data_IF_328690722473
#
_entry.id   IF_328690722473
#
_cell.length_a   1.000
_cell.length_b   1.000
_cell.length_c   1.000
_cell.angle_alpha   90.00
_cell.angle_beta   90.00
_cell.angle_gamma   90.00
#
_symmetry.space_group_name_H-M   'P 1'
#
loop_
_entity.id
_entity.type
_entity.pdbx_description
1 polymer ?
#
# COMPACT_ATOMS: atom_id res chain seq x y z
N UNK A 1 -13.69 -32.37 21.89
CA UNK A 1 -13.38 -30.81 22.79
C UNK A 1 -13.49 -29.76 20.89
N UNK A 2 -14.78 -29.65 20.59
CA UNK A 2 -14.65 -28.68 19.12
C UNK A 2 -13.73 -27.18 19.91
N UNK A 3 -12.71 -27.35 19.25
CA UNK A 3 -12.20 -25.83 19.22
C UNK A 3 -13.22 -25.08 18.22
N UNK A 4 -14.11 -24.30 18.46
CA UNK A 4 -14.57 -23.78 17.60
C UNK A 4 -13.55 -21.78 17.57
N UNK A 5 -12.51 -22.01 17.16
CA UNK A 5 -11.83 -21.26 16.73
C UNK A 5 -12.47 -20.09 15.12
N UNK A 6 -13.74 -20.12 15.34
CA UNK A 6 -14.67 -19.05 14.59
C UNK A 6 -14.31 -17.74 14.62
N UNK A 7 -13.17 -17.51 14.48
CA UNK A 7 -12.76 -15.71 14.11
C UNK A 7 -11.77 -15.61 14.06
N UNK A 8 -10.66 -16.14 14.26
CA UNK A 8 -9.22 -16.06 13.94
C UNK A 8 -8.74 -15.56 12.51
N UNK A 9 -9.34 -15.92 11.36
CA UNK A 9 -9.14 -15.45 10.23
C UNK A 9 -9.31 -13.70 9.89
N UNK A 10 -9.91 -13.38 10.79
CA UNK A 10 -9.93 -11.75 10.62
C UNK A 10 -8.76 -10.93 11.19
N UNK A 11 -7.63 -11.36 12.06
CA UNK A 11 -6.96 -10.64 12.67
C UNK A 11 -5.57 -10.48 12.25
N UNK A 12 -5.81 -10.20 10.92
CA UNK A 12 -4.91 -9.38 9.99
C UNK A 12 -5.90 -7.98 9.89
N UNK A 13 -6.01 -6.97 10.95
CA UNK A 13 -6.12 -5.58 11.09
C UNK A 13 -5.19 -4.90 9.72
N UNK A 14 -5.14 -4.93 8.67
CA UNK A 14 -4.18 -3.87 7.80
C UNK A 14 -4.23 -2.74 8.15
N UNK A 15 -3.39 -2.27 9.19
CA UNK A 15 -3.59 -0.64 9.51
C UNK A 15 -2.74 -0.77 8.36
N UNK A 16 -3.02 0.78 7.58
CA UNK A 16 -2.50 0.98 6.56
C UNK A 16 -1.32 0.60 6.41
N UNK A 17 -0.56 -0.26 5.19
CA UNK A 17 1.23 0.02 5.57
C UNK A 17 1.19 1.69 4.67
N UNK A 18 2.36 2.47 5.13
CA UNK A 18 2.61 3.71 4.70
C UNK A 18 3.86 3.48 3.61
N UNK A 19 4.36 4.55 3.01
CA UNK A 19 5.23 4.30 1.71
C UNK A 19 6.59 3.86 2.42
N UNK A 20 6.75 3.02 2.21
CA UNK A 20 8.55 1.97 1.86
C UNK A 20 8.40 1.43 0.65
N UNK A 21 8.82 1.20 -0.49
CA UNK A 21 8.86 0.95 -1.48
C UNK A 21 8.53 1.05 -2.46
N UNK A 22 7.59 1.73 -3.13
CA UNK A 22 6.00 2.23 -3.32
C UNK A 22 5.10 2.86 -2.94
N UNK A 23 3.57 3.12 -3.69
CA UNK A 23 2.55 3.35 -3.45
C UNK A 23 1.33 2.89 -3.25
N UNK A 24 1.69 1.80 -2.26
CA UNK A 24 1.03 0.83 -2.21
C UNK A 24 0.25 1.24 -0.46
N UNK A 25 -0.70 1.81 -0.17
CA UNK A 25 -1.39 2.32 1.37
C UNK A 25 -1.72 0.75 1.78
N UNK A 26 -2.15 0.03 1.40
CA UNK A 26 -3.02 -1.05 1.57
C UNK A 26 -3.00 -2.95 0.66
N UNK A 27 -2.19 -3.77 1.06
CA UNK A 27 -2.22 -4.72 0.33
C UNK A 27 -4.10 -5.36 0.67
N UNK A 28 -4.29 -5.72 -0.93
CA UNK A 28 -5.43 -6.62 -0.80
C UNK A 28 -5.55 -7.92 0.44
N UNK A 29 -6.66 -7.73 0.84
CA UNK A 29 -6.95 -8.48 1.85
C UNK A 29 -8.00 -9.67 1.08
N UNK A 30 -7.75 -10.92 0.99
CA UNK A 30 -8.93 -11.84 1.17
C UNK A 30 -9.15 -12.68 2.01
N UNK A 31 -8.77 -12.21 2.90
CA UNK A 31 -9.16 -12.47 4.51
C UNK A 31 -10.78 -12.82 4.29
N UNK A 32 -11.67 -12.83 3.87
CA UNK A 32 -13.23 -12.49 3.48
C UNK A 32 -13.75 -13.65 3.02
N UNK A 33 -12.70 -14.46 1.89
CA UNK A 33 -13.38 -15.61 1.19
C UNK A 33 -13.49 -16.79 2.44
N UNK A 34 -12.45 -16.59 3.54
CA UNK A 34 -12.56 -17.23 4.23
C UNK A 34 -13.24 -17.46 5.47
N UNK A 35 -14.23 -16.28 5.75
CA UNK A 35 -14.91 -16.10 6.77
C UNK A 35 -16.34 -17.40 6.41
N UNK A 36 -17.06 -17.87 7.67
CA UNK A 36 -18.18 -18.50 7.31
C UNK A 36 -19.36 -17.78 6.64
N UNK A 37 -20.37 -18.89 6.05
CA UNK A 37 -21.43 -18.17 5.55
C UNK A 37 -21.42 -16.97 5.17
N UNK A 38 -22.36 -16.31 4.81
CA UNK A 38 -22.65 -15.54 4.42
C UNK A 38 -22.02 -14.03 5.49
N UNK A 39 -21.17 -13.14 4.70
CA UNK A 39 -20.37 -11.77 5.85
C UNK A 39 -20.24 -10.79 4.97
N UNK A 40 -20.24 -9.76 5.59
CA UNK A 40 -20.36 -8.36 4.99
C UNK A 40 -19.33 -7.64 6.35
N UNK A 41 -18.87 -7.02 5.58
CA UNK A 41 -18.01 -6.04 6.01
C UNK A 41 -17.75 -4.45 5.65
N UNK A 42 -17.31 -3.29 6.49
CA UNK A 42 -17.41 -1.60 6.31
C UNK A 42 -15.49 -1.87 7.33
N UNK A 43 -14.66 -1.46 6.91
CA UNK A 43 -13.68 -0.80 7.51
C UNK A 43 -13.72 0.59 7.29
N UNK A 44 -12.76 1.64 8.11
CA UNK A 44 -12.18 2.54 8.05
C UNK A 44 -11.14 3.39 8.77
N UNK A 45 -10.37 3.85 8.41
CA UNK A 45 -9.19 4.46 9.68
C UNK A 45 -8.68 5.84 8.56
N UNK A 46 -7.82 6.03 9.44
CA UNK A 46 -6.51 6.84 9.27
C UNK A 46 -5.02 6.58 9.48
N UNK A 47 -4.30 7.62 8.86
CA UNK A 47 -2.80 7.39 8.67
C UNK A 47 -2.36 8.74 9.09
N UNK A 48 -1.43 9.05 9.87
CA UNK A 48 -0.73 9.96 10.00
C UNK A 48 1.07 9.75 9.62
N UNK A 49 1.56 9.84 8.74
CA UNK A 49 3.29 10.24 8.93
C UNK A 49 3.70 11.32 9.27
N UNK A 50 4.92 11.37 9.37
CA UNK A 50 6.06 11.96 9.84
C UNK A 50 7.02 11.94 9.08
N UNK A 51 7.33 12.72 8.09
CA UNK A 51 8.50 12.40 7.25
C UNK A 51 9.40 13.81 7.06
N UNK A 52 10.59 13.61 7.53
CA UNK A 52 11.11 14.81 7.87
C UNK A 52 12.57 14.20 7.19
N UNK A 53 13.74 15.61 6.96
CA UNK A 53 14.92 15.69 6.66
C UNK A 53 15.59 16.89 6.31
N UNK A 54 16.90 16.74 5.52
CA UNK A 54 17.64 17.86 5.14
C UNK A 54 18.02 18.13 3.62
N UNK A 55 17.98 18.79 2.96
CA UNK A 55 18.31 18.83 1.82
C UNK A 55 20.35 19.07 1.26
N UNK A 56 20.54 19.49 0.97
CA UNK A 56 22.26 19.41 0.07
C UNK A 56 22.53 20.66 0.87
N UNK A 57 21.64 21.89 0.81
CA UNK A 57 21.78 22.96 1.43
C UNK A 57 22.06 23.16 2.70
N UNK A 58 21.43 22.57 3.26
CA UNK A 58 21.25 22.41 4.93
C UNK A 58 20.20 22.41 5.47
N UNK A 59 18.96 22.96 4.61
CA UNK A 59 17.69 23.48 5.01
C UNK A 59 16.75 22.23 5.36
N UNK A 60 15.95 22.05 6.44
CA UNK A 60 14.93 21.52 6.98
C UNK A 60 13.63 21.01 5.93
N UNK A 61 13.08 19.73 5.66
CA UNK A 61 12.61 19.90 4.27
C UNK A 61 11.33 19.91 4.96
N UNK A 62 10.91 20.44 6.22
CA UNK A 62 9.64 19.72 6.85
C UNK A 62 9.02 18.66 6.64
N UNK A 63 8.07 18.23 7.66
CA UNK A 63 6.75 17.27 6.89
C UNK A 63 6.59 17.05 5.36
N UNK A 64 7.27 16.21 4.36
CA UNK A 64 6.75 15.54 3.61
C UNK A 64 5.50 15.02 3.18
N UNK A 65 5.33 14.50 4.17
CA UNK A 65 4.25 13.02 4.09
C UNK A 65 2.83 13.86 4.66
N UNK A 66 1.57 13.68 3.76
CA UNK A 66 0.12 14.19 4.28
C UNK A 66 -0.83 13.09 4.59
N UNK A 67 -1.05 13.14 6.05
CA UNK A 67 -1.91 12.20 6.73
C UNK A 67 -3.17 11.72 5.15
N UNK A 68 -3.48 10.31 5.59
CA UNK A 68 -4.46 10.03 4.82
C UNK A 68 -5.77 8.81 5.38
N UNK A 69 -6.92 9.38 5.15
CA UNK A 69 -8.23 8.03 5.22
C UNK A 69 -8.29 7.13 4.07
N UNK A 70 -9.17 6.17 4.60
CA UNK A 70 -9.38 4.76 4.03
C UNK A 70 -10.94 4.60 4.32
N UNK A 71 -11.15 4.45 3.37
CA UNK A 71 -12.78 3.07 3.56
C UNK A 71 -12.57 2.29 2.81
N UNK A 72 -13.33 0.76 3.02
CA UNK A 72 -13.18 -0.28 2.61
C UNK A 72 -14.79 -1.20 2.49
N UNK A 73 -14.99 -1.67 2.11
CA UNK A 73 -15.92 -2.91 1.84
C UNK A 73 -16.37 -4.08 1.22
N UNK A 74 -16.25 -5.19 1.99
CA UNK A 74 -16.41 -6.21 1.42
C UNK A 74 -17.51 -7.24 1.85
N UNK A 75 -18.25 -7.88 1.10
CA UNK A 75 -19.41 -8.64 0.67
C UNK A 75 -19.29 -10.49 0.39
N UNK A 76 -19.25 -11.22 1.41
CA UNK A 76 -19.53 -12.55 0.94
C UNK A 76 -20.74 -13.21 0.35
N UNK A 77 -21.10 -14.13 -0.40
CA UNK A 77 -22.06 -14.91 -0.13
C UNK A 77 -21.46 -16.63 -0.73
N UNK A 78 -22.37 -17.42 0.51
CA UNK A 78 -21.75 -18.67 0.70
C UNK A 78 -22.96 -19.05 -0.45
N UNK A 79 -22.90 -19.76 -1.52
CA UNK A 79 -23.53 -20.61 -2.52
C UNK A 79 -24.68 -21.94 -1.93
N UNK A 80 -23.31 -22.66 -1.32
CA UNK A 80 -23.41 -24.03 -0.84
C UNK A 80 -21.93 -24.23 -0.13
N UNK A 81 -21.84 -25.53 0.57
CA UNK A 81 -20.71 -26.17 1.46
C UNK A 81 -19.49 -25.75 0.70
N UNK A 82 -19.18 -25.63 -0.64
CA UNK A 82 -18.31 -25.57 -1.58
C UNK A 82 -18.00 -24.57 -2.06
N UNK A 83 -18.93 -23.62 -2.93
CA UNK A 83 -18.97 -22.56 -4.11
C UNK A 83 -19.30 -21.16 -3.05
N UNK A 84 -18.57 -20.20 -2.90
CA UNK A 84 -18.72 -18.66 -2.57
C UNK A 84 -17.95 -17.80 -3.11
N UNK A 85 -18.96 -16.65 -3.44
CA UNK A 85 -18.35 -15.56 -4.17
C UNK A 85 -18.24 -14.50 -3.32
N UNK A 86 -17.25 -13.51 -3.25
CA UNK A 86 -17.08 -12.40 -2.76
C UNK A 86 -16.70 -11.20 -3.40
N UNK A 87 -17.31 -10.18 -3.37
CA UNK A 87 -16.73 -8.57 -3.74
C UNK A 87 -16.30 -8.00 -2.72
N UNK A 88 -14.85 -7.28 -3.15
CA UNK A 88 -14.36 -5.80 -2.36
C UNK A 88 -14.34 -4.86 -3.12
N UNK A 89 -14.36 -4.14 -2.41
CA UNK A 89 -13.90 -2.68 -2.77
C UNK A 89 -12.89 -1.61 -1.27
N UNK A 90 -12.07 -1.31 -2.18
CA UNK A 90 -10.61 -1.14 -1.32
C UNK A 90 -9.74 -0.26 -2.07
N UNK A 91 -8.92 0.77 -1.51
CA UNK A 91 -8.31 1.79 -2.49
C UNK A 91 -6.77 1.34 -2.23
N UNK A 92 -6.48 0.62 -2.66
CA UNK A 92 -4.66 -0.58 -2.41
C UNK A 92 -3.62 0.91 -2.33
N UNK A 93 -3.84 1.49 -3.57
CA UNK A 93 -2.59 2.44 -4.11
C UNK A 93 -3.31 3.53 -4.00
N UNK A 94 -1.85 4.77 -3.46
CA UNK A 94 -2.28 6.33 -3.30
C UNK A 94 -0.90 6.80 -2.90
N UNK A 95 -0.35 8.06 -3.04
CA UNK A 95 0.76 9.14 -2.53
C UNK A 95 -0.10 10.35 -2.27
N UNK A 96 0.63 10.83 -1.50
CA UNK A 96 0.29 12.17 -1.05
C UNK A 96 1.18 12.72 -0.43
N UNK A 97 2.14 13.42 -0.93
CA UNK A 97 3.76 14.17 -0.96
C UNK A 97 3.84 15.56 -1.38
N UNK A 98 4.15 16.13 -0.38
CA UNK A 98 4.44 17.68 -0.38
C UNK A 98 5.26 18.03 -0.17
N UNK A 99 6.97 18.62 -0.28
CA UNK A 99 8.03 19.39 -0.06
C UNK A 99 7.73 20.53 0.42
N UNK A 100 7.26 21.38 1.80
CA UNK A 100 7.14 22.74 1.90
C UNK A 100 8.39 23.22 1.21
N UNK A 101 8.09 24.76 0.76
CA UNK A 101 8.39 25.58 0.00
C UNK A 101 9.29 26.67 1.04
N UNK A 102 10.50 27.01 1.01
CA UNK A 102 11.21 27.42 1.84
C UNK A 102 10.74 28.77 1.93
N UNK A 103 10.46 30.18 3.14
CA UNK A 103 9.99 31.18 3.15
C UNK A 103 11.90 32.18 2.60
N UNK A 104 10.91 33.61 2.01
CA UNK A 104 11.96 34.37 1.86
C UNK A 104 12.00 35.04 2.47
N UNK A 105 12.93 35.67 2.53
CA UNK A 105 14.32 35.19 2.52
C UNK A 105 14.31 33.71 3.12
N UNK A 106 15.15 32.72 2.50
CA UNK A 106 15.49 31.17 2.98
C UNK A 106 16.10 31.28 4.63
N UNK A 107 15.77 30.40 5.18
CA UNK A 107 16.35 30.47 6.77
C UNK A 107 16.38 28.91 6.98
N UNK A 108 17.53 28.36 7.55
CA UNK A 108 17.85 26.76 7.61
C UNK A 108 16.97 26.26 9.25
N UNK A 109 16.38 27.41 10.25
CA UNK A 109 15.75 26.87 11.06
C UNK A 109 14.46 27.36 10.93
N UNK A 110 13.94 27.47 9.62
CA UNK A 110 12.33 27.14 9.20
C UNK A 110 12.25 26.17 8.51
N UNK A 111 10.98 25.00 8.52
CA UNK A 111 10.83 24.01 7.37
C UNK A 111 10.58 24.90 6.24
N UNK A 112 11.00 24.08 4.95
CA UNK A 112 10.63 24.19 3.47
C UNK A 112 12.35 24.23 3.13
N UNK A 113 12.24 23.56 2.16
CA UNK A 113 13.73 23.12 1.27
C UNK A 113 13.42 24.04 0.14
N UNK A 114 14.59 24.86 -0.31
CA UNK A 114 14.65 25.96 -1.86
C UNK A 114 15.39 24.70 -2.41
N UNK A 115 15.49 23.13 -2.56
CA UNK A 115 16.29 22.40 -3.41
C UNK A 115 14.99 21.50 -3.47
N UNK A 116 14.13 21.16 -2.82
CA UNK A 116 12.91 19.81 -3.00
C UNK A 116 11.65 20.98 -2.68
N UNK A 117 11.44 22.11 -2.58
CA UNK A 117 10.47 22.78 -1.94
C UNK A 117 9.45 23.30 -3.41
N UNK A 118 8.10 22.64 -3.74
CA UNK A 118 7.03 22.68 -4.41
C UNK A 118 6.95 21.24 -4.49
N UNK A 119 7.72 20.87 -5.03
CA UNK A 119 7.41 18.98 -5.59
C UNK A 119 6.27 18.40 -4.57
N UNK A 120 5.54 17.97 -5.58
CA UNK A 120 4.12 17.44 -4.97
C UNK A 120 3.79 15.89 -5.86
N UNK A 121 3.63 15.12 -4.92
CA UNK A 121 3.01 13.76 -5.49
C UNK A 121 1.54 13.67 -4.89
N UNK A 122 0.85 13.49 -5.73
CA UNK A 122 -0.24 12.78 -5.66
C UNK A 122 -1.20 11.80 -6.49
N UNK A 123 -1.37 10.60 -5.69
CA UNK A 123 -2.26 9.41 -6.61
C UNK A 123 -3.15 9.14 -5.68
N UNK A 124 -4.41 9.02 -6.15
CA UNK A 124 -5.36 8.46 -5.62
C UNK A 124 -5.75 7.15 -6.22
N UNK A 125 -6.68 5.98 -5.52
CA UNK A 125 -7.08 4.38 -6.48
C UNK A 125 -8.16 4.18 -5.97
N UNK A 126 -8.88 3.16 -6.21
CA UNK A 126 -10.30 2.87 -6.03
C UNK A 126 -10.57 1.31 -6.76
N UNK A 127 -10.18 0.43 -6.28
CA UNK A 127 -10.47 -1.16 -6.70
C UNK A 127 -11.53 -1.72 -6.45
N UNK A 128 -12.05 -2.50 -7.21
CA UNK A 128 -13.29 -3.05 -6.96
C UNK A 128 -13.04 -4.50 -7.49
N UNK A 129 -13.09 -5.92 -6.50
CA UNK A 129 -12.91 -6.82 -6.90
C UNK A 129 -13.94 -7.98 -6.91
N UNK A 130 -14.50 -8.99 -7.72
CA UNK A 130 -15.13 -9.99 -7.47
C UNK A 130 -14.29 -11.25 -7.50
N UNK A 131 -14.50 -12.13 -7.06
CA UNK A 131 -14.21 -13.03 -6.64
C UNK A 131 -15.16 -14.57 -6.43
N UNK A 132 -14.51 -15.61 -7.21
CA UNK A 132 -15.07 -16.94 -6.71
C UNK A 132 -14.37 -17.78 -5.73
N UNK A 133 -14.69 -18.74 -4.80
CA UNK A 133 -14.11 -19.59 -4.38
C UNK A 133 -14.70 -21.01 -4.57
N UNK A 134 -14.17 -22.26 -4.43
CA UNK A 134 -14.67 -23.31 -4.84
C UNK A 134 -13.69 -24.05 -3.79
N UNK A 135 -14.29 -24.74 -2.77
CA UNK A 135 -13.49 -25.15 -1.92
C UNK A 135 -13.87 -26.85 -2.23
N UNK A 136 -13.03 -28.29 -2.12
CA UNK A 136 -13.16 -29.25 -2.31
C UNK A 136 -13.07 -30.16 -1.35
N UNK A 137 -13.25 -31.28 -1.27
CA UNK A 137 -13.77 -32.11 -0.01
C UNK A 137 -12.32 -32.84 0.61
N UNK A 138 -11.38 -32.09 -0.50
CA UNK A 138 -9.91 -32.85 0.63
C UNK A 138 -9.12 -31.72 1.04
N UNK A 139 -9.89 -30.49 1.60
CA UNK A 139 -9.47 -29.04 2.02
C UNK A 139 -8.40 -28.37 1.31
N UNK A 140 -8.48 -28.70 0.10
CA UNK A 140 -7.80 -27.73 -0.96
C UNK A 140 -9.53 -26.79 -1.41
N UNK A 141 -8.86 -25.85 -1.55
CA UNK A 141 -9.68 -24.69 -2.20
C UNK A 141 -8.81 -24.03 -3.29
N UNK A 142 -9.59 -23.49 -4.52
CA UNK A 142 -9.33 -22.24 -5.43
C UNK A 142 -9.74 -21.26 -5.46
N UNK A 143 -9.35 -20.11 -5.69
CA UNK A 143 -10.33 -18.94 -5.85
C UNK A 143 -9.56 -18.17 -6.91
N UNK A 144 -10.56 -17.30 -7.31
CA UNK A 144 -10.04 -15.99 -8.53
C UNK A 144 -11.28 -15.34 -9.23
N UNK A 145 -10.65 -14.10 -9.53
CA UNK A 145 -11.18 -13.03 -10.10
C UNK A 145 -11.23 -12.19 -10.79
N UNK A 146 -11.74 -11.12 -11.46
CA UNK A 146 -11.71 -9.84 -11.54
C UNK A 146 -11.30 -9.04 -10.96
N UNK A 147 -10.69 -7.88 -11.56
CA UNK A 147 -10.11 -6.60 -10.68
C UNK A 147 -10.46 -5.23 -11.66
N UNK A 148 -11.11 -4.12 -11.16
CA UNK A 148 -11.63 -3.40 -12.23
C UNK A 148 -11.11 -1.92 -10.73
N UNK A 149 -9.71 -1.33 -11.67
CA UNK A 149 -9.37 -0.24 -10.72
C UNK A 149 -9.59 1.18 -11.41
N UNK A 150 -10.29 2.17 -10.63
CA UNK A 150 -9.73 3.74 -11.33
C UNK A 150 -9.02 4.25 -10.51
N UNK A 151 -7.92 4.72 -11.31
CA UNK A 151 -6.57 5.80 -10.44
C UNK A 151 -6.88 6.65 -11.64
N UNK A 152 -6.36 7.56 -10.56
CA UNK A 152 -5.92 9.46 -10.56
C UNK A 152 -4.66 9.88 -10.99
N UNK A 153 -3.93 10.49 -10.81
CA UNK A 153 -2.73 11.07 -9.96
C UNK A 153 -1.82 12.27 -10.66
N UNK A 154 -0.81 12.87 -10.19
CA UNK A 154 -0.21 14.30 -10.41
C UNK A 154 1.19 14.38 -9.87
N UNK A 155 2.29 14.54 -10.23
CA UNK A 155 3.38 15.05 -10.29
C UNK A 155 3.92 16.37 -10.69
N UNK A 156 4.01 17.24 -9.61
CA UNK A 156 4.87 18.48 -9.90
C UNK A 156 6.46 18.50 -9.21
N UNK A 157 7.50 18.64 -10.42
CA UNK A 157 8.37 18.78 -9.71
C UNK A 157 8.99 20.43 -9.60
N UNK A 158 9.83 20.57 -8.39
CA UNK A 158 9.86 21.83 -8.19
C UNK A 158 11.31 21.86 -7.29
N UNK A 159 12.25 23.27 -7.48
CA UNK A 159 13.13 23.70 -6.43
C UNK A 159 14.18 23.51 -7.20
N UNK A 160 15.30 23.97 -6.65
CA UNK A 160 16.85 23.67 -7.15
C UNK A 160 17.12 22.99 -7.78
N UNK A 161 17.43 20.99 -7.05
CA UNK A 161 17.18 20.07 -7.46
C UNK A 161 17.04 19.46 -8.78
N UNK A 162 16.16 20.30 -8.73
CA UNK A 162 15.84 19.68 -10.62
C UNK A 162 16.55 20.45 -11.69
N UNK A 163 17.33 21.52 -11.19
CA UNK A 163 17.85 22.09 -12.65
C UNK A 163 16.29 22.71 -13.33
N UNK A 164 16.70 22.41 -14.93
CA UNK A 164 16.28 22.71 -15.82
C UNK A 164 14.86 22.03 -15.63
N UNK A 165 14.49 20.85 -15.43
CA UNK A 165 13.10 20.39 -15.12
C UNK A 165 12.22 20.96 -13.83
N UNK A 166 13.08 21.92 -12.88
CA UNK A 166 12.22 23.05 -11.71
C UNK A 166 10.67 23.27 -12.95
N UNK A 167 10.08 23.19 -12.46
CA UNK A 167 8.46 23.83 -12.67
C UNK A 167 7.82 22.60 -13.60
N UNK A 168 8.19 21.61 -13.55
CA UNK A 168 7.87 20.23 -14.49
C UNK A 168 5.98 19.89 -13.80
N UNK A 169 5.20 19.88 -14.55
CA UNK A 169 3.67 19.23 -13.98
C UNK A 169 3.08 18.38 -15.03
N UNK A 170 3.07 16.74 -13.97
CA UNK A 170 2.42 15.92 -14.97
C UNK A 170 1.12 15.59 -14.05
N UNK A 171 -0.07 15.67 -14.79
CA UNK A 171 -1.64 15.76 -14.52
C UNK A 171 -1.86 14.16 -15.35
N UNK A 172 -2.26 12.87 -15.14
CA UNK A 172 -3.08 11.78 -15.70
C UNK A 172 -4.51 12.23 -14.63
N UNK A 173 -5.23 12.25 -16.20
CA UNK A 173 -6.84 12.20 -15.56
C UNK A 173 -7.58 10.91 -15.23
N UNK A 174 -8.25 11.14 -14.72
CA UNK A 174 -8.99 9.22 -14.15
C UNK A 174 -9.39 8.56 -15.28
N UNK A 175 -8.62 7.58 -14.73
CA UNK A 175 -8.70 6.05 -15.83
C UNK A 175 -9.20 4.82 -15.32
N UNK A 176 -9.74 3.95 -15.94
CA UNK A 176 -9.91 2.79 -15.46
C UNK A 176 -8.99 1.48 -16.21
N UNK A 177 -8.85 0.87 -15.48
CA UNK A 177 -7.86 -0.11 -15.75
C UNK A 177 -8.67 -2.08 -15.13
N UNK A 178 -8.24 -3.02 -15.72
CA UNK A 178 -8.60 -4.21 -15.45
C UNK A 178 -7.68 -5.41 -14.98
N UNK A 179 -7.57 -5.89 -14.29
CA UNK A 179 -6.91 -7.36 -14.16
C UNK A 179 -7.49 -8.65 -13.28
N UNK A 180 -6.83 -9.22 -12.70
CA UNK A 180 -7.51 -10.58 -12.71
C UNK A 180 -6.68 -10.91 -11.15
N UNK A 181 -7.02 -12.39 -10.15
CA UNK A 181 -6.57 -12.56 -8.91
C UNK A 181 -6.86 -14.17 -9.41
N UNK A 182 -6.15 -14.89 -9.07
CA UNK A 182 -5.94 -15.92 -8.74
C UNK A 182 -5.14 -16.76 -7.60
N UNK A 183 -5.59 -18.32 -7.24
CA UNK A 183 -4.98 -18.31 -5.96
C UNK A 183 -5.15 -19.60 -5.41
N UNK A 184 -4.70 -20.45 -4.39
CA UNK A 184 -5.21 -21.67 -3.74
C UNK A 184 -5.14 -21.65 -2.85
N UNK A 185 -5.54 -21.82 -1.41
CA UNK A 185 -5.75 -22.47 -0.44
C UNK A 185 -5.37 -24.04 0.19
N UNK A 186 -5.32 -24.35 1.17
CA UNK A 186 -4.98 -25.68 2.22
C UNK A 186 -5.62 -25.55 3.40
N UNK A 187 -6.92 -25.82 3.86
CA UNK A 187 -7.18 -26.14 5.11
C UNK A 187 -6.97 -26.99 6.06
N UNK A 188 -6.79 -27.00 7.20
CA UNK A 188 -7.06 -27.71 8.29
C UNK A 188 -7.61 -27.28 9.62
N UNK A 189 -9.01 -27.66 9.42
CA UNK A 189 -10.07 -26.75 10.63
C UNK A 189 -9.65 -27.19 11.82
N UNK A 190 -9.49 -28.76 12.05
CA UNK A 190 -8.98 -29.05 13.59
C UNK A 190 -8.12 -28.66 14.36
N UNK A 191 -7.35 -27.70 13.61
CA UNK A 191 -6.09 -26.84 14.19
C UNK A 191 -6.03 -25.44 14.04
N UNK A 192 -7.25 -25.33 13.13
CA UNK A 192 -7.16 -23.61 12.23
C UNK A 192 -6.29 -23.28 11.23
N UNK A 193 -5.12 -24.70 10.95
CA UNK A 193 -4.30 -24.36 10.13
C UNK A 193 -4.89 -23.93 8.86
N UNK A 194 -4.06 -22.87 7.94
CA UNK A 194 -4.48 -22.83 6.36
C UNK A 194 -3.24 -21.55 6.07
N UNK A 195 -2.89 -22.23 4.91
CA UNK A 195 -2.26 -21.74 3.85
C UNK A 195 -2.26 -21.12 2.27
N UNK A 196 -2.57 -20.43 2.03
CA UNK A 196 -2.60 -19.69 0.49
C UNK A 196 -1.82 -18.88 0.19
N UNK A 197 -1.54 -19.24 -1.26
CA UNK A 197 -1.08 -19.02 -2.19
C UNK A 197 -1.46 -17.93 -3.04
N UNK A 198 -1.82 -16.30 -3.20
CA UNK A 198 -1.96 -15.56 -4.11
C UNK A 198 -1.63 -14.91 -4.63
N UNK A 199 -1.73 -14.99 -6.71
CA UNK A 199 -1.30 -13.75 -7.22
C UNK A 199 -1.90 -13.03 -7.78
N UNK A 200 -1.97 -11.28 -7.87
CA UNK A 200 -2.48 -10.29 -8.28
C UNK A 200 -1.49 -9.80 -9.49
N UNK A 201 -2.48 -9.93 -10.89
CA UNK A 201 -1.85 -9.48 -12.17
C UNK A 201 -1.61 -7.90 -11.72
N UNK A 202 -0.87 -7.33 -13.28
CA UNK A 202 -0.58 -5.98 -13.23
C UNK A 202 -2.59 -5.41 -13.71
N UNK A 203 -2.34 -4.42 -13.24
CA UNK A 203 -3.55 -3.46 -13.72
C UNK A 203 -2.67 -2.64 -14.78
N UNK A 204 -3.37 -2.07 -16.07
CA UNK A 204 -2.76 -1.34 -17.05
C UNK A 204 -4.09 -0.36 -17.30
N UNK A 205 -3.80 1.14 -16.75
CA UNK A 205 -4.65 2.20 -17.46
C UNK A 205 -3.82 3.31 -18.44
N UNK A 206 -4.93 3.13 -18.90
CA UNK A 206 -4.71 4.15 -20.53
C UNK A 206 -5.08 5.50 -20.32
N UNK A 207 -4.26 6.38 -19.35
CA UNK A 207 -4.04 7.29 -19.08
C UNK A 207 -4.09 8.84 -20.05
N UNK A 208 -5.22 9.65 -20.34
CA UNK A 208 -5.54 10.73 -21.01
C UNK A 208 -4.21 11.50 -19.83
N UNK A 209 -3.04 12.45 -20.23
CA UNK A 209 -1.97 12.62 -19.87
C UNK A 209 -1.95 13.92 -20.35
N UNK A 210 -1.91 15.06 -19.60
CA UNK A 210 -1.54 16.56 -19.77
C UNK A 210 0.44 16.53 -19.16
N UNK A 211 1.39 17.19 -19.78
CA UNK A 211 2.35 17.76 -19.14
C UNK A 211 3.03 19.21 -19.80
N UNK A 212 3.26 19.83 -18.91
CA UNK A 212 3.62 21.07 -18.59
C UNK A 212 4.70 21.26 -17.86
N UNK A 213 5.72 23.10 -18.25
CA UNK A 213 6.80 23.09 -18.44
C UNK A 213 8.21 22.40 -18.86
N UNK A 214 9.60 21.85 -18.42
CA UNK A 214 10.51 21.91 -19.03
C UNK A 214 11.13 22.26 -20.19
N UNK A 215 11.93 22.27 -20.98
CA UNK A 215 12.28 23.03 -22.58
C UNK A 215 11.55 23.60 -22.99
N UNK A 216 10.61 23.45 -23.41
CA UNK A 216 9.33 23.69 -24.07
C UNK A 216 8.10 24.57 -23.00
N UNK A 217 7.64 25.64 -24.15
CA UNK A 217 6.68 26.56 -23.59
C UNK A 217 4.97 26.16 -23.84
N UNK A 218 4.92 24.99 -24.40
CA UNK A 218 3.85 24.56 -24.55
C UNK A 218 3.05 23.30 -23.78
N UNK A 219 1.62 23.26 -23.34
CA UNK A 219 1.56 21.77 -22.74
C UNK A 219 1.58 20.76 -24.05
N UNK A 220 2.03 19.41 -23.39
CA UNK A 220 1.76 18.27 -24.10
C UNK A 220 0.59 17.52 -23.82
N UNK A 221 -0.32 17.03 -24.61
CA UNK A 221 -1.37 16.46 -24.20
C UNK A 221 -1.13 15.10 -24.93
N UNK A 222 -1.30 14.26 -24.20
CA UNK A 222 -0.99 12.62 -25.33
C UNK A 222 -2.10 11.46 -24.15
N UNK A 223 -1.67 10.15 -24.86
CA UNK A 223 -2.38 8.84 -24.01
C UNK A 223 -1.00 8.17 -23.85
N UNK A 224 -1.02 7.45 -22.61
CA UNK A 224 0.09 7.06 -21.77
C UNK A 224 -0.34 5.89 -20.53
N UNK A 225 -0.08 4.73 -20.84
CA UNK A 225 -0.16 3.33 -20.27
C UNK A 225 1.13 3.56 -19.42
N UNK A 226 0.11 3.70 -17.75
CA UNK A 226 0.98 2.72 -16.59
C UNK A 226 0.49 2.00 -15.66
N UNK A 227 1.28 0.83 -15.50
CA UNK A 227 1.12 -0.62 -14.92
C UNK A 227 1.35 -0.48 -13.44
N UNK A 228 -0.07 -0.68 -12.62
CA UNK A 228 0.10 -1.27 -11.13
C UNK A 228 1.04 -2.58 -11.27
N UNK A 229 2.06 -2.82 -10.58
CA UNK A 229 2.43 -3.91 -9.97
C UNK A 229 1.75 -5.35 -9.83
N UNK A 230 2.39 -6.07 -10.70
CA UNK A 230 1.63 -7.82 -9.92
C UNK A 230 2.21 -8.01 -8.35
N UNK A 231 1.74 -8.89 -8.13
CA UNK A 231 2.40 -8.93 -6.44
C UNK A 231 2.28 -10.78 -6.13
N UNK A 232 2.65 -11.94 -5.59
CA UNK A 232 2.82 -12.89 -5.05
C UNK A 232 2.42 -12.77 -3.27
N UNK A 233 1.45 -13.37 -2.57
CA UNK A 233 1.14 -13.27 -1.47
C UNK A 233 1.48 -14.91 -0.88
N UNK A 234 2.28 -15.56 0.09
CA UNK A 234 1.85 -16.30 0.87
C UNK A 234 1.40 -15.73 1.99
N UNK A 235 0.31 -16.62 2.51
CA UNK A 235 -0.38 -16.59 3.83
C UNK A 235 -0.30 -17.78 4.73
N UNK A 236 -0.06 -17.83 6.02
CA UNK A 236 0.15 -18.92 6.58
C UNK A 236 -0.88 -18.70 7.68
N UNK A 237 -1.54 -19.55 8.53
CA UNK A 237 -2.02 -19.79 9.81
C UNK A 237 -1.88 -20.92 10.48
N UNK A 238 -1.94 -20.90 12.03
CA UNK A 238 -2.40 -22.45 12.43
C UNK A 238 -2.31 -22.21 14.45
N UNK A 239 -3.31 -22.92 14.96
CA UNK A 239 -3.65 -22.69 16.59
C UNK A 239 -2.36 -23.53 16.88
N UNK A 240 -0.89 -22.96 17.92
CA UNK A 240 -0.40 -23.28 18.45
C UNK A 240 -0.65 -23.82 20.05
N UNK A 241 -1.32 -23.45 20.46
CA UNK A 241 -2.42 -23.63 21.89
C UNK A 241 -3.87 -23.57 21.71
N UNK A 242 -4.38 -23.98 23.12
CA UNK A 242 -5.64 -23.41 23.60
C UNK A 242 -5.65 -22.06 22.53
N UNK A 243 -7.22 -21.26 22.32
CA UNK A 243 -7.77 -19.95 22.35
C UNK A 243 -6.46 -19.19 21.44
N UNK A 244 -5.33 -19.95 20.78
CA UNK A 244 -4.35 -19.17 20.59
C UNK A 244 -3.71 -19.58 19.12
N UNK A 245 -3.68 -18.17 17.70
CA UNK A 245 -3.14 -18.59 16.61
C UNK A 245 -2.18 -18.22 16.49
N UNK A 246 -0.77 -18.73 15.54
CA UNK A 246 -0.23 -17.85 15.09
C UNK A 246 -0.16 -17.76 13.54
N UNK A 247 0.11 -16.44 13.07
CA UNK A 247 -0.10 -16.13 11.65
C UNK A 247 0.88 -15.13 11.06
N UNK A 248 0.93 -15.50 9.86
CA UNK A 248 2.04 -14.68 9.06
C UNK A 248 1.53 -14.49 7.22
N UNK A 249 2.69 -13.79 6.83
CA UNK A 249 2.85 -13.57 5.45
C UNK A 249 4.22 -13.48 5.16
N UNK A 250 4.09 -13.49 3.37
CA UNK A 250 4.83 -13.00 3.14
C UNK A 250 4.65 -12.64 1.75
N UNK A 251 5.12 -11.22 1.05
CA UNK A 251 4.50 -10.47 0.01
C UNK A 251 5.65 -10.13 -1.00
N UNK A 252 5.78 -10.05 -1.87
CA UNK A 252 6.46 -9.94 -3.20
C UNK A 252 5.73 -9.36 -3.64
N UNK A 253 5.83 -7.88 -3.93
CA UNK A 253 5.75 -6.78 -5.26
C UNK A 253 6.68 -6.89 -6.07
N UNK A 254 6.32 -6.28 -7.74
CA UNK A 254 7.21 -6.11 -9.25
C UNK A 254 7.23 -4.74 -9.23
N UNK A 255 7.44 -4.21 -7.88
CA UNK A 255 7.83 -2.19 -8.16
C UNK A 255 8.04 -1.91 -9.67
N UNK A 256 9.30 -2.70 -9.87
CA UNK A 256 10.21 -2.51 -11.01
C UNK A 256 9.35 -2.74 -12.58
N UNK A 257 7.58 -2.95 -12.32
CA UNK A 257 7.26 -2.82 -13.45
C UNK A 257 6.28 -1.43 -13.61
N UNK A 258 6.10 -1.00 -12.53
CA UNK A 258 5.43 0.47 -12.12
C UNK A 258 6.82 1.94 -12.37
N UNK A 259 6.14 2.08 -14.22
CA UNK A 259 6.87 3.20 -14.66
C UNK A 259 6.35 3.83 -15.44
N UNK A 260 6.34 5.51 -15.26
CA UNK A 260 5.88 6.49 -15.35
C UNK A 260 7.00 7.31 -16.82
N UNK A 261 6.96 6.97 -17.85
CA UNK A 261 8.00 7.25 -18.75
C UNK A 261 7.03 8.35 -19.53
N UNK A 262 6.83 9.30 -19.10
CA UNK A 262 6.73 10.51 -20.08
C UNK A 262 6.77 11.15 -21.37
N UNK A 263 6.43 12.07 -22.10
CA UNK A 263 7.36 12.50 -23.59
C UNK A 263 8.27 13.72 -23.01
N UNK A 264 7.83 14.87 -22.02
CA UNK A 264 8.28 16.01 -21.81
C UNK A 264 9.69 15.54 -21.15
N UNK A 265 9.32 15.06 -19.83
CA UNK A 265 10.45 14.83 -19.19
C UNK A 265 11.96 14.04 -19.41
N UNK A 266 11.74 13.30 -20.88
CA UNK A 266 12.90 12.80 -21.16
C UNK A 266 13.91 13.44 -21.76
N UNK A 267 12.71 14.57 -22.85
CA UNK A 267 13.45 15.55 -23.22
C UNK A 267 14.40 16.89 -22.69
N UNK A 268 14.01 16.92 -21.06
CA UNK A 268 14.25 17.99 -20.31
C UNK A 268 16.02 17.19 -20.22
N UNK A 269 15.73 15.90 -19.36
CA UNK A 269 16.89 15.19 -18.37
C UNK A 269 17.85 14.70 -19.59
N UNK A 270 17.32 14.05 -20.57
CA UNK A 270 18.14 12.56 -21.41
C UNK A 270 17.31 11.61 -21.82
N UNK A 271 17.08 10.95 -23.08
CA UNK A 271 16.36 9.71 -23.20
C UNK A 271 16.53 8.68 -21.97
N UNK A 272 14.96 8.26 -21.50
CA UNK A 272 15.83 7.02 -21.31
C UNK A 272 15.25 7.13 -19.68
N UNK A 273 15.46 8.55 -19.04
CA UNK A 273 15.26 8.58 -17.42
C UNK A 273 13.73 8.63 -17.06
N UNK A 274 13.22 7.76 -16.33
CA UNK A 274 12.32 7.52 -16.00
C UNK A 274 11.80 8.26 -15.04
N UNK A 275 10.47 9.25 -15.21
CA UNK A 275 9.90 10.07 -14.13
C UNK A 275 9.79 9.82 -12.65
N UNK A 276 9.63 8.28 -12.47
CA UNK A 276 9.27 7.25 -11.33
C UNK A 276 10.45 5.89 -11.41
N UNK A 277 10.92 5.51 -10.77
CA UNK A 277 11.40 4.40 -10.59
C UNK A 277 11.99 3.51 -9.31
N UNK A 278 11.08 2.94 -8.91
CA UNK A 278 10.71 1.68 -8.05
C UNK A 278 11.40 0.49 -7.83
N UNK A 279 12.24 -0.32 -7.21
CA UNK A 279 12.46 -1.55 -6.39
C UNK A 279 11.41 -2.03 -6.03
N UNK A 280 11.69 -3.74 -6.47
CA UNK A 280 10.50 -4.65 -5.87
C UNK A 280 11.04 -4.73 -4.40
N UNK A 281 9.87 -5.19 -3.71
CA UNK A 281 9.97 -4.99 -2.56
C UNK A 281 8.95 -6.44 -1.68
N UNK A 282 9.52 -7.29 -1.04
CA UNK A 282 9.62 -8.23 -0.09
C UNK A 282 9.00 -7.67 1.32
N UNK A 283 7.47 -7.82 2.06
CA UNK A 283 7.39 -7.73 3.20
C UNK A 283 7.06 -9.19 4.38
N UNK A 284 7.35 -8.84 4.86
CA UNK A 284 7.03 -10.04 5.75
C UNK A 284 6.42 -9.72 7.00
N UNK A 285 5.20 -10.54 7.59
CA UNK A 285 4.72 -10.49 8.79
C UNK A 285 4.30 -11.56 9.67
N UNK A 286 4.60 -11.60 10.82
CA UNK A 286 4.54 -12.23 12.05
C UNK A 286 3.46 -11.82 12.77
N UNK A 287 2.32 -12.54 13.38
CA UNK A 287 1.92 -12.12 14.43
C UNK A 287 1.05 -13.92 15.55
N UNK A 288 0.74 -13.40 16.57
CA UNK A 288 -0.10 -13.94 17.41
C UNK A 288 -1.34 -13.11 17.46
N UNK A 289 -2.50 -14.21 17.81
CA UNK A 289 -3.88 -13.71 18.00
C UNK A 289 -4.35 -14.73 18.74
N UNK A 290 -4.91 -13.88 20.42
CA UNK A 290 -5.68 -14.87 21.40
C UNK A 290 -7.06 -14.43 21.68
N UNK A 291 -8.08 -15.18 22.17
CA UNK A 291 -9.06 -15.23 22.52
C UNK A 291 -8.50 -15.57 24.09
N UNK A 292 -9.64 -13.90 24.90
CA UNK A 292 -9.58 -13.68 26.00
C UNK A 292 -10.86 -14.29 26.77
N UNK A 293 -11.63 -14.10 26.40
CA UNK A 293 -13.23 -14.41 26.40
C UNK A 293 -14.08 -15.12 25.29
N UNK A 294 -15.43 -15.46 25.91
CA UNK A 294 -15.98 -15.88 24.58
C UNK A 294 -16.76 -14.64 23.74
N UNK A 295 -15.98 -13.40 24.24
CA UNK A 295 -16.39 -12.66 23.18
C UNK A 295 -15.35 -11.58 22.63
N UNK A 296 -14.30 -11.35 23.62
CA UNK A 296 -13.12 -10.61 23.08
C UNK A 296 -11.87 -11.54 23.19
N UNK A 297 -11.35 -10.72 22.17
CA UNK A 297 -9.93 -11.59 21.75
C UNK A 297 -9.07 -10.57 20.92
N UNK A 298 -7.59 -10.57 21.04
CA UNK A 298 -6.86 -9.40 20.56
C UNK A 298 -5.43 -10.21 19.38
N UNK A 299 -4.49 -9.64 19.09
CA UNK A 299 -3.62 -9.81 18.59
C UNK A 299 -2.67 -9.08 18.47
N UNK A 300 -1.71 -9.21 17.87
CA UNK A 300 -0.08 -8.61 17.88
C UNK A 300 0.54 -9.06 16.87
N UNK A 301 0.81 -7.89 16.02
CA UNK A 301 1.91 -8.76 14.42
C UNK A 301 3.09 -7.82 14.72
N UNK A 302 3.99 -7.88 14.12
CA UNK A 302 5.03 -7.50 13.35
C UNK A 302 5.33 -7.63 12.10
N UNK A 303 5.66 -6.42 11.87
CA UNK A 303 5.98 -6.31 10.30
C UNK A 303 7.34 -5.93 9.68
N UNK A 304 7.88 -6.34 9.09
CA UNK A 304 9.56 -6.38 8.46
C UNK A 304 9.20 -5.70 6.74
N UNK A 305 9.87 -5.25 6.14
CA UNK A 305 10.51 -4.92 4.78
C UNK A 305 11.77 -4.10 4.82
N UNK A 306 12.88 -4.41 3.93
CA UNK A 306 13.94 -4.22 3.76
C UNK A 306 14.23 -3.50 3.21
N UNK A 307 15.14 -2.27 3.36
CA UNK A 307 16.01 -1.05 2.81
C UNK A 307 16.73 -1.73 1.84
N UNK A 308 16.80 -0.70 0.79
CA UNK A 308 17.12 -0.35 -0.88
C UNK A 308 18.54 0.15 -0.50
N UNK A 309 19.29 -0.34 -1.54
CA UNK A 309 20.81 0.03 -0.96
C UNK A 309 20.88 1.86 -2.43
N UNK A 310 21.69 2.73 -2.10
CA UNK A 310 21.54 3.28 -3.09
C UNK A 310 20.56 5.32 -2.42
N UNK A 311 20.62 5.80 -3.56
CA UNK A 311 19.50 7.17 -3.89
C UNK A 311 18.84 6.49 -4.71
N UNK A 312 17.45 6.63 -3.21
CA UNK A 312 16.39 6.95 -3.90
C UNK A 312 15.93 8.12 -3.97
N UNK A 313 14.10 7.94 -4.30
CA UNK A 313 13.42 8.87 -5.09
C UNK A 313 12.98 10.29 -4.13
N UNK A 314 13.18 11.15 -4.31
CA UNK A 314 12.20 12.87 -4.00
C UNK A 314 10.40 12.00 -3.99
N UNK A 315 10.25 11.24 -4.67
CA UNK A 315 8.78 10.83 -4.92
C UNK A 315 8.64 9.78 -4.37
N UNK A 316 9.87 8.74 -3.68
CA UNK A 316 9.11 8.09 -2.46
C UNK A 316 10.51 8.18 -1.61
N UNK A 317 10.75 9.08 -0.67
CA UNK A 317 11.48 9.21 0.21
C UNK A 317 11.75 8.21 1.44
N UNK A 318 11.52 7.53 2.21
CA UNK A 318 11.17 6.52 2.65
C UNK A 318 11.71 5.02 2.03
N UNK A 319 12.79 4.80 3.28
CA UNK A 319 13.22 3.21 2.80
C UNK A 319 13.46 2.08 3.65
N UNK A 320 12.40 1.23 3.06
CA UNK A 320 12.35 0.13 3.82
C UNK A 320 11.20 0.35 5.30
N UNK A 321 11.02 -0.59 5.86
CA UNK A 321 10.20 -0.02 7.26
C UNK A 321 9.96 -1.60 8.35
N UNK A 322 9.46 -1.16 9.50
CA UNK A 322 9.23 -2.02 10.44
C UNK A 322 8.10 -1.40 11.18
N UNK A 323 7.14 -2.05 11.16
CA UNK A 323 5.78 -2.29 12.07
C UNK A 323 5.14 -3.00 13.01
N UNK A 324 4.23 -2.50 14.16
CA UNK A 324 3.71 -3.12 15.41
C UNK A 324 2.20 -3.13 15.22
N UNK A 325 1.85 -3.58 15.23
CA UNK A 325 0.02 -3.71 14.66
C UNK A 325 -0.86 -4.56 16.18
N UNK A 326 -1.33 -3.74 17.46
CA UNK A 326 -1.72 -3.91 18.11
C UNK A 326 -3.13 -3.85 17.74
N UNK A 327 -4.29 -5.67 17.74
CA UNK A 327 -5.85 -5.32 17.45
C UNK A 327 -6.30 -5.89 18.44
N UNK A 328 -8.01 -5.34 19.08
CA UNK A 328 -8.99 -5.62 19.85
C UNK A 328 -9.92 -6.45 18.76
N UNK A 329 -10.24 -7.51 19.09
CA UNK A 329 -11.86 -7.80 18.35
C UNK A 329 -13.32 -8.23 19.58
N UNK A 330 -14.34 -7.43 19.07
CA UNK A 330 -14.71 -8.10 19.60
C UNK A 330 -16.41 -8.81 18.87
N UNK A 331 -16.48 -9.53 19.19
CA UNK A 331 -17.65 -10.50 19.07
C UNK A 331 -18.87 -10.51 19.87
N UNK A 332 -19.95 -10.31 19.20
CA UNK A 332 -21.30 -10.76 19.96
C UNK A 332 -22.81 -10.86 18.37
N UNK A 333 -22.48 -11.92 19.15
CA UNK A 333 -23.75 -13.13 18.41
C UNK A 333 -23.25 -12.90 16.47
N UNK A 334 -24.07 -11.95 15.65
CA UNK A 334 -23.77 -11.81 14.44
C UNK A 334 -22.59 -10.80 14.00
N UNK A 335 -21.99 -9.97 15.24
CA UNK A 335 -21.34 -8.82 14.81
C UNK A 335 -19.86 -8.99 15.57
N UNK A 336 -19.00 -8.63 14.75
CA UNK A 336 -17.62 -8.83 14.89
C UNK A 336 -17.33 -6.76 14.30
N UNK A 337 -16.42 -6.62 15.79
CA UNK A 337 -15.86 -5.45 15.90
C UNK A 337 -14.43 -5.56 16.16
N UNK A 338 -13.26 -4.97 15.01
CA UNK A 338 -12.11 -5.25 15.26
C UNK A 338 -11.46 -3.39 15.18
N UNK A 339 -11.15 -3.31 15.99
CA UNK A 339 -10.01 -2.05 16.18
C UNK A 339 -8.56 -2.51 16.25
N UNK A 340 -7.81 -1.60 15.75
CA UNK A 340 -6.62 -1.82 15.55
C UNK A 340 -5.53 -0.46 15.43
N UNK A 341 -4.52 -0.08 16.45
CA UNK A 341 -3.46 0.55 16.39
C UNK A 341 -2.18 -0.20 15.60
N UNK A 342 -1.57 0.90 14.15
CA UNK A 342 -0.46 0.50 14.21
C UNK A 342 0.51 2.03 14.82
N UNK A 343 1.99 1.19 14.67
CA UNK A 343 3.22 1.94 14.58
C UNK A 343 3.79 1.63 13.88
N UNK A 344 4.56 1.98 12.75
CA UNK A 344 5.28 2.39 11.85
C UNK A 344 6.46 3.29 12.15
N UNK A 345 7.97 2.29 12.07
CA UNK A 345 9.27 2.89 11.97
C UNK A 345 9.45 2.98 10.64
N UNK A 346 9.55 4.38 9.75
CA UNK A 346 10.22 4.34 8.31
C UNK A 346 11.35 4.38 8.49
N UNK A 347 12.16 3.99 7.72
CA UNK A 347 13.49 4.23 7.52
C UNK A 347 13.74 5.33 5.87
N UNK A 348 14.50 6.11 6.86
CA UNK A 348 15.74 7.18 6.25
C UNK A 348 16.42 6.94 4.84
N UNK A 349 16.98 8.49 4.54
CA UNK A 349 17.54 7.35 2.97
C UNK A 349 18.03 8.91 2.39
N UNK A 350 19.56 8.32 1.74
CA UNK A 350 19.67 9.84 0.86
C UNK A 350 19.14 9.71 -0.63
N UNK A 351 18.39 11.03 -1.00
CA UNK A 351 17.35 11.10 -1.73
C UNK A 351 18.51 11.86 -3.33
N UNK A 352 17.92 10.88 -4.14
CA UNK A 352 19.04 11.71 -5.88
C UNK A 352 18.35 11.45 -6.64
N UNK A 353 18.38 13.01 -7.58
CA UNK A 353 17.52 13.19 -8.80
C UNK A 353 18.67 12.77 -10.12
N UNK A 354 18.29 12.54 -11.09
CA UNK A 354 19.35 12.26 -12.36
C UNK A 354 18.59 10.65 -12.89
N UNK A 355 19.87 10.38 -13.72
CA UNK A 355 19.86 9.30 -14.54
C UNK A 355 20.35 7.66 -13.69
N UNK A 356 19.44 6.80 -14.11
CA UNK A 356 19.55 5.19 -13.18
C UNK A 356 21.16 5.37 -13.12
N UNK A 357 21.79 4.91 -11.94
CA UNK A 357 23.12 4.89 -11.93
C UNK A 357 24.18 6.34 -11.98
N UNK A 358 23.57 7.28 -12.07
CA UNK A 358 24.22 8.92 -12.38
C UNK A 358 23.58 9.26 -11.03
N UNK A 359 22.71 8.98 -10.29
CA UNK A 359 21.69 10.23 -9.92
C UNK A 359 23.01 11.31 -8.90
N UNK A 360 22.34 12.67 -8.31
CA UNK A 360 22.60 13.34 -7.55
C UNK A 360 21.98 13.65 -6.59
N UNK A 361 23.06 13.25 -5.49
CA UNK A 361 22.34 13.51 -3.90
C UNK A 361 21.25 15.11 -4.14
N UNK A 362 20.52 15.17 -3.37
CA UNK A 362 20.16 16.29 -3.11
C UNK A 362 18.87 16.46 -1.70
N UNK A 363 19.14 15.76 -1.42
CA UNK A 363 19.03 15.59 0.53
C UNK A 363 19.12 14.43 1.02
N UNK A 364 19.08 14.15 2.62
CA UNK A 364 18.75 13.15 3.45
C UNK A 364 17.56 13.51 4.16
N UNK A 365 16.97 11.95 4.34
CA UNK A 365 15.58 11.90 4.95
C UNK A 365 16.41 11.24 6.13
N UNK A 366 15.50 11.86 7.25
CA UNK A 366 15.92 11.04 8.68
C UNK A 366 15.09 9.51 9.08
N UNK A 367 15.31 9.04 9.49
CA UNK A 367 14.58 8.02 10.32
C UNK A 367 13.07 8.57 10.88
N UNK A 368 12.21 7.95 9.82
CA UNK A 368 10.59 8.26 10.72
C UNK A 368 9.85 7.76 10.64
N UNK A 369 8.24 8.36 11.24
CA UNK A 369 7.57 7.60 11.75
C UNK A 369 6.17 7.68 11.35
N UNK A 370 5.11 6.71 12.03
CA UNK A 370 3.57 7.17 11.35
C UNK A 370 2.82 6.23 12.15
N UNK A 371 1.66 6.84 12.97
CA UNK A 371 0.72 6.51 13.26
C UNK A 371 -0.84 5.97 12.65
N UNK A 372 -1.54 4.86 12.63
CA UNK A 372 -2.21 4.14 11.99
C UNK A 372 -3.53 3.88 12.88
N UNK A 373 -4.99 4.36 12.95
CA UNK A 373 -5.64 3.59 13.37
C UNK A 373 -7.16 2.85 12.24
N UNK A 374 -7.48 1.98 12.88
CA UNK A 374 -8.51 1.81 11.77
C UNK A 374 -9.78 0.68 12.83
N UNK A 375 -10.45 0.69 12.33
CA UNK A 375 -11.83 0.01 12.78
C UNK A 375 -12.34 -0.83 11.40
N UNK A 376 -13.07 -2.23 12.01
CA UNK A 376 -14.02 -3.11 10.61
C UNK A 376 -14.95 -3.13 11.30
N UNK A 377 -15.77 -3.30 11.05
CA UNK A 377 -17.66 -3.61 11.63
C UNK A 377 -17.48 -5.17 10.38
N UNK A 378 -18.01 -6.20 11.07
CA UNK A 378 -18.60 -7.00 10.16
C UNK A 378 -20.26 -7.77 11.10
N UNK A 379 -20.55 -8.30 9.71
CA UNK A 379 -21.88 -9.05 10.16
C UNK A 379 -21.89 -10.10 9.39
N UNK A 380 -22.26 -11.28 10.47
CA UNK A 380 -22.58 -12.89 9.43
C UNK A 380 -24.28 -12.66 9.76
N UNK A 381 -24.98 -13.96 8.69
CA UNK A 381 -25.84 -13.63 8.28
C UNK A 381 -26.48 -15.29 7.31
#
# INVERSE_FOLDING_TARGET
>A
MKLVLTGAAALMVTAAPIFAGGIERAPQSLGILFEQGNYAELSFGGVDPEVEGRDVAGFRTGDVAQGFGFVGFAYKHQFNENLSAAFIVEQPFGADLLYPTAPLPPNPANDGSPVLGGTRVQVDSTTYTALLRYRFDNNVSVHGGIRGSYAEGGVTLDGLGYGGTAGYDLELDGEWGTGYVLGAAYEIPDIAARVSLTYNSPIEHDFRMTERGGPLPVAFVGDYTVKTPRSWTLEGQTGIAADTLLFGSVRWVKWSEFEVDNFLFPIAQGAGIPLVELEDTTTYTIGVGRKFTDNWSGAMSFLYEDSEDGLISPLSPTNGRKAITLAAVYTQDQFKITTGINYTKLGGGDLGVGETGNKTKVATMDDSEAWGIGVKIGYSF
#
